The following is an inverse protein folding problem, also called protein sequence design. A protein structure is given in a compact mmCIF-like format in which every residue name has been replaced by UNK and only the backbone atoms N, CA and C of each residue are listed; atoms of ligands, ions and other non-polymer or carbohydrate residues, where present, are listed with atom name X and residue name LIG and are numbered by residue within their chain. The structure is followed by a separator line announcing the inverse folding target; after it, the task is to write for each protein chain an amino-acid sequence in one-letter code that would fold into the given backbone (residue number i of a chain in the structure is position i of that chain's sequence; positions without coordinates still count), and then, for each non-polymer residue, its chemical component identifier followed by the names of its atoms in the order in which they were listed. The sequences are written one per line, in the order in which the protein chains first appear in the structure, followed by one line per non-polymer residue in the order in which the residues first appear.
data_IF_582228319868
#
_entry.id   IF_582228319868
#
_cell.length_a   1.000
_cell.length_b   1.000
_cell.length_c   1.000
_cell.angle_alpha   90.00
_cell.angle_beta   90.00
_cell.angle_gamma   90.00
#
_symmetry.space_group_name_H-M   'P 1'
#
loop_
_entity.id
_entity.type
_entity.pdbx_description
1 polymer ?
#
# COMPACT_ATOMS: atom_id res chain seq x y z
N UNK A 1 8.74 -30.45 -30.42
CA UNK A 1 8.17 -28.64 -30.71
C UNK A 1 6.88 -28.61 -29.53
N UNK A 2 5.89 -29.57 -29.69
CA UNK A 2 4.84 -29.01 -28.11
C UNK A 2 5.11 -28.59 -27.16
N UNK A 3 6.35 -29.75 -26.76
CA UNK A 3 6.51 -29.66 -25.48
C UNK A 3 7.50 -28.75 -24.87
N UNK A 4 8.16 -28.00 -25.82
CA UNK A 4 9.28 -27.07 -26.03
C UNK A 4 8.12 -25.33 -25.24
N UNK A 5 7.00 -25.32 -26.38
CA UNK A 5 5.77 -24.37 -26.32
C UNK A 5 5.55 -24.66 -24.84
N UNK A 6 4.76 -25.59 -24.31
CA UNK A 6 4.49 -26.14 -23.41
C UNK A 6 5.21 -25.48 -21.71
N UNK A 7 6.54 -25.71 -21.87
CA UNK A 7 7.36 -25.29 -21.01
C UNK A 7 7.48 -23.87 -21.18
N UNK A 8 7.52 -23.60 -22.12
CA UNK A 8 7.85 -21.77 -22.36
C UNK A 8 6.53 -20.97 -21.05
N UNK A 9 5.74 -21.21 -22.17
CA UNK A 9 4.49 -20.78 -21.92
C UNK A 9 4.36 -21.01 -20.27
N UNK A 10 4.70 -21.77 -19.44
CA UNK A 10 4.53 -21.99 -18.10
C UNK A 10 5.22 -21.25 -17.47
N UNK A 11 6.23 -21.26 -17.91
CA UNK A 11 7.49 -19.83 -17.73
C UNK A 11 6.59 -18.68 -17.50
N UNK A 12 6.10 -18.44 -18.50
CA UNK A 12 5.40 -17.03 -18.73
C UNK A 12 4.42 -16.92 -18.10
N UNK A 13 3.71 -17.57 -17.66
CA UNK A 13 2.77 -18.01 -16.97
C UNK A 13 2.87 -17.52 -15.38
N UNK A 14 4.15 -18.01 -15.19
CA UNK A 14 4.82 -17.83 -13.61
C UNK A 14 5.83 -16.77 -13.24
N UNK A 15 6.14 -15.98 -14.56
CA UNK A 15 6.85 -14.66 -14.22
C UNK A 15 5.40 -13.60 -14.30
N UNK A 16 4.55 -13.99 -14.73
CA UNK A 16 3.14 -13.28 -15.23
C UNK A 16 2.56 -13.01 -13.70
N UNK A 17 2.80 -13.90 -12.65
CA UNK A 17 2.13 -14.32 -11.75
C UNK A 17 2.74 -13.92 -10.56
N UNK A 18 3.99 -13.84 -10.48
CA UNK A 18 5.18 -13.18 -9.74
C UNK A 18 4.88 -11.64 -9.96
N UNK A 19 5.14 -10.88 -11.16
CA UNK A 19 5.06 -9.44 -11.40
C UNK A 19 3.54 -8.67 -11.28
N UNK A 20 2.38 -9.88 -11.26
CA UNK A 20 1.52 -9.39 -11.01
C UNK A 20 0.94 -9.33 -9.33
N UNK A 21 1.34 -10.27 -8.28
CA UNK A 21 1.44 -10.00 -7.15
C UNK A 21 2.37 -8.92 -6.71
N UNK A 22 3.38 -8.88 -7.06
CA UNK A 22 4.40 -7.84 -7.00
C UNK A 22 3.88 -6.34 -7.38
N UNK A 23 3.22 -6.32 -8.42
CA UNK A 23 2.38 -5.01 -9.05
C UNK A 23 0.99 -4.28 -7.57
N UNK A 24 0.49 -5.60 -7.46
CA UNK A 24 -0.82 -5.30 -5.99
C UNK A 24 0.06 -5.00 -5.35
N UNK A 25 1.22 -5.54 -4.55
CA UNK A 25 1.73 -5.63 -3.40
C UNK A 25 2.40 -3.91 -3.23
N UNK A 26 2.86 -3.37 -4.09
CA UNK A 26 3.13 -2.12 -4.24
C UNK A 26 1.91 -0.92 -4.37
N UNK A 27 0.89 -1.42 -5.60
CA UNK A 27 -0.24 -0.50 -5.18
C UNK A 27 -0.63 -0.25 -3.60
N UNK A 28 -0.80 -1.41 -2.68
CA UNK A 28 -1.57 -1.21 -1.76
C UNK A 28 -0.04 -0.77 -0.85
N UNK A 29 1.22 -0.47 -0.94
CA UNK A 29 2.23 0.44 -0.14
C UNK A 29 2.01 2.04 -0.46
N UNK A 30 1.38 1.99 -1.73
CA UNK A 30 1.43 3.00 -2.53
C UNK A 30 0.41 3.82 -1.75
N UNK A 31 -0.86 3.15 -1.52
CA UNK A 31 -2.11 3.74 -1.09
C UNK A 31 -2.01 4.01 0.42
N UNK A 32 -1.34 3.15 1.03
CA UNK A 32 -1.07 3.31 2.65
C UNK A 32 0.04 4.61 2.77
N UNK A 33 0.88 4.66 2.38
CA UNK A 33 1.83 5.91 1.46
C UNK A 33 1.08 7.40 1.55
N UNK A 34 0.01 7.23 0.61
CA UNK A 34 -0.72 8.04 0.71
C UNK A 34 -1.79 8.40 1.46
N UNK A 35 -2.24 7.77 2.36
CA UNK A 35 -2.94 7.90 3.85
C UNK A 35 -2.21 8.55 4.79
N UNK A 36 -0.75 8.19 4.82
CA UNK A 36 0.27 8.62 6.05
C UNK A 36 -0.04 9.90 5.55
N UNK A 37 0.95 10.42 4.09
CA UNK A 37 1.12 12.16 3.95
C UNK A 37 -0.56 12.89 4.04
N UNK A 38 -1.03 12.27 3.64
CA UNK A 38 -2.46 12.76 4.00
C UNK A 38 -3.07 13.29 5.50
N UNK A 39 -2.50 12.27 6.52
CA UNK A 39 -2.36 12.11 7.87
C UNK A 39 -1.43 13.10 8.61
N UNK A 40 -0.36 13.59 7.96
CA UNK A 40 0.71 14.42 8.34
C UNK A 40 0.25 15.68 7.79
N UNK A 41 -0.02 16.07 6.67
CA UNK A 41 -0.81 17.43 5.98
C UNK A 41 -1.60 17.87 7.17
N UNK A 42 -3.13 16.63 7.58
CA UNK A 42 -4.01 17.16 8.65
C UNK A 42 -3.55 17.56 9.78
N UNK A 43 -2.16 16.69 10.65
CA UNK A 43 -1.51 17.12 11.64
C UNK A 43 -0.96 18.36 11.43
N UNK A 44 -0.45 18.97 10.24
CA UNK A 44 0.53 20.37 10.24
C UNK A 44 -0.67 21.38 9.75
N UNK A 45 -1.76 21.15 9.34
CA UNK A 45 -2.64 22.39 9.25
C UNK A 45 -3.79 22.31 10.94
N UNK A 46 -3.20 21.53 11.27
CA UNK A 46 -4.34 21.59 12.59
C UNK A 46 -5.48 20.92 12.26
N UNK A 47 -5.68 20.03 11.75
CA UNK A 47 -7.16 19.65 11.56
C UNK A 47 -7.89 18.73 12.31
N UNK A 48 -8.92 18.88 13.10
CA UNK A 48 -9.69 18.67 14.35
C UNK A 48 -10.51 17.32 13.29
N UNK A 49 -10.40 16.84 12.53
CA UNK A 49 -10.43 15.46 12.07
C UNK A 49 -9.26 14.23 11.54
N UNK A 50 -7.94 15.09 12.52
CA UNK A 50 -6.42 14.10 12.12
C UNK A 50 -6.79 12.60 12.83
N UNK A 51 -7.46 13.00 14.16
CA UNK A 51 -7.72 11.79 15.37
C UNK A 51 -8.63 10.48 14.35
N UNK A 52 -9.89 11.15 13.55
CA UNK A 52 -11.21 10.36 13.23
C UNK A 52 -9.90 9.46 11.70
N UNK A 53 -9.55 10.13 11.06
CA UNK A 53 -8.81 9.94 10.48
C UNK A 53 -7.82 8.69 10.20
N UNK A 54 -6.64 8.93 11.48
CA UNK A 54 -5.63 7.60 11.90
C UNK A 54 -6.49 6.97 12.24
N UNK A 55 -8.04 7.00 13.15
CA UNK A 55 -8.48 5.56 13.71
C UNK A 55 -9.20 5.06 12.69
N UNK A 56 -9.75 5.22 11.21
CA UNK A 56 -10.43 5.02 10.25
C UNK A 56 -9.44 4.78 9.38
N UNK A 57 -8.15 4.82 9.46
CA UNK A 57 -7.38 3.85 8.12
C UNK A 57 -5.88 3.36 8.94
N UNK A 58 -6.37 3.00 9.88
CA UNK A 58 -5.46 2.13 11.04
C UNK A 58 -3.92 2.72 10.89
N UNK A 59 -3.88 3.81 11.00
CA UNK A 59 -2.18 4.62 10.87
C UNK A 59 -2.02 4.35 12.17
N UNK A 60 -1.56 2.78 12.75
CA UNK A 60 -1.17 3.13 14.66
C UNK A 60 0.29 3.97 14.91
N UNK A 61 1.09 4.00 13.49
CA UNK A 61 2.65 4.48 13.92
C UNK A 61 2.09 6.16 13.86
N UNK A 62 1.43 6.83 13.91
CA UNK A 62 1.08 7.90 13.87
C UNK A 62 0.40 8.54 15.36
N UNK A 63 0.36 7.33 16.11
CA UNK A 63 -0.83 7.28 17.27
C UNK A 63 -0.11 8.40 18.42
N UNK A 64 1.39 7.87 18.21
CA UNK A 64 2.17 8.81 19.28
C UNK A 64 1.73 10.60 18.83
N UNK A 65 1.75 10.99 17.36
CA UNK A 65 1.69 12.50 16.99
C UNK A 65 -0.08 13.01 18.15
N UNK A 66 -0.94 12.14 18.50
CA UNK A 66 -2.34 12.56 19.22
C UNK A 66 -2.13 13.00 20.29
N UNK A 67 -1.03 11.87 20.88
CA UNK A 67 -0.57 12.34 22.54
C UNK A 67 0.51 13.86 22.91
N UNK A 68 0.52 14.28 21.32
CA UNK A 68 1.96 15.51 21.34
C UNK A 68 0.98 16.60 20.98
N UNK A 69 -0.75 16.70 20.77
CA UNK A 69 -1.24 17.77 20.23
C UNK A 69 -1.71 18.44 21.20
#
# INVERSE_FOLDING_TARGET
MQRFYLILATIFAFLFLLTFFHLKSLDNKLEYSQKLNKAYEMYVNKDLRFKEYIENNNLDELKYLLERK
#
